data_IF_760519799836
#
_entry.id   IF_760519799836
#
_cell.length_a   1.000
_cell.length_b   1.000
_cell.length_c   1.000
_cell.angle_alpha   90.00
_cell.angle_beta   90.00
_cell.angle_gamma   90.00
#
_symmetry.space_group_name_H-M   'P 1'
#
loop_
_entity.id
_entity.type
_entity.pdbx_description
1 polymer ?
#
# COMPACT_ATOMS: atom_id res chain seq x y z
N UNK A 1 10.08 -10.78 -4.76
CA UNK A 1 10.91 -9.84 -4.85
C UNK A 1 10.83 -9.56 -6.98
N UNK A 2 11.49 -8.48 -6.44
CA UNK A 2 11.35 -7.48 -8.23
C UNK A 2 12.09 -7.52 -9.06
N UNK A 3 12.56 -7.54 -10.45
CA UNK A 3 13.56 -7.87 -10.93
C UNK A 3 13.93 -6.89 -12.33
N UNK A 4 13.98 -5.65 -11.83
CA UNK A 4 15.04 -5.34 -13.34
C UNK A 4 15.38 -5.68 -14.44
N UNK A 5 15.12 -5.03 -15.38
CA UNK A 5 16.00 -5.63 -16.74
C UNK A 5 16.70 -4.19 -17.55
N UNK A 6 17.35 -3.65 -18.04
CA UNK A 6 18.24 -3.23 -19.08
C UNK A 6 18.87 -4.20 -20.19
N UNK A 7 18.41 -3.58 -21.58
CA UNK A 7 19.29 -4.12 -22.86
C UNK A 7 20.11 -4.75 -22.50
N UNK A 8 20.88 -5.63 -22.01
CA UNK A 8 22.34 -6.26 -21.51
C UNK A 8 22.28 -6.62 -20.07
N UNK A 9 21.96 -8.32 -20.12
CA UNK A 9 22.21 -8.85 -19.19
C UNK A 9 21.63 -8.41 -17.31
N UNK A 10 21.89 -7.84 -16.90
CA UNK A 10 21.90 -7.47 -14.98
C UNK A 10 20.48 -7.11 -15.07
N UNK A 11 19.74 -7.83 -14.16
CA UNK A 11 18.39 -7.60 -13.74
C UNK A 11 19.08 -6.74 -12.51
N UNK A 12 18.27 -5.89 -12.01
CA UNK A 12 18.42 -5.18 -10.35
C UNK A 12 17.85 -6.18 -9.72
N UNK A 13 17.67 -6.87 -8.95
CA UNK A 13 17.20 -7.10 -7.20
C UNK A 13 16.71 -6.31 -6.72
N UNK A 14 15.03 -5.92 -6.88
CA UNK A 14 14.90 -4.83 -5.43
C UNK A 14 13.58 -5.77 -4.97
N UNK A 15 13.92 -5.27 -3.84
CA UNK A 15 13.10 -5.67 -1.97
C UNK A 15 12.55 -4.61 -1.51
N UNK A 16 10.81 -4.31 -1.87
CA UNK A 16 9.92 -2.83 -1.68
C UNK A 16 9.51 -4.16 -0.36
N UNK A 17 9.63 -3.34 0.74
CA UNK A 17 8.75 -3.48 2.21
C UNK A 17 7.76 -2.63 2.65
N UNK A 18 6.88 -3.07 3.18
CA UNK A 18 5.64 -1.94 3.68
C UNK A 18 5.69 -2.63 5.51
N UNK A 19 5.91 -1.60 6.13
CA UNK A 19 4.93 -1.88 7.94
C UNK A 19 4.70 -0.92 8.19
N UNK A 20 3.28 -0.97 8.80
CA UNK A 20 2.82 0.29 9.60
C UNK A 20 3.56 -0.38 10.71
N UNK A 21 4.24 0.45 11.62
CA UNK A 21 5.35 0.22 12.99
C UNK A 21 5.04 0.59 14.01
N UNK A 22 3.75 1.44 14.23
CA UNK A 22 3.50 2.29 15.60
C UNK A 22 3.45 1.16 16.55
N UNK A 23 3.00 -0.30 16.40
CA UNK A 23 2.30 -1.04 17.97
C UNK A 23 4.35 -1.37 18.74
N UNK A 24 5.19 -1.16 17.21
CA UNK A 24 6.94 -1.93 17.54
C UNK A 24 7.23 -0.76 18.49
N UNK A 25 7.16 0.72 18.23
CA UNK A 25 7.41 1.43 18.88
C UNK A 25 7.20 1.61 20.13
N UNK A 26 5.62 1.25 20.42
CA UNK A 26 5.18 1.30 22.16
C UNK A 26 5.86 0.28 23.00
N UNK A 27 6.34 -1.02 22.54
CA UNK A 27 6.76 -1.95 23.46
C UNK A 27 8.21 -2.44 22.38
N UNK A 28 9.07 -1.33 22.74
CA UNK A 28 10.37 -1.89 21.55
C UNK A 28 11.28 -2.86 21.93
N UNK A 29 10.96 -2.64 23.07
CA UNK A 29 11.87 -3.96 23.80
C UNK A 29 11.76 -5.31 23.35
N UNK A 30 10.56 -5.96 23.40
CA UNK A 30 10.15 -6.95 23.20
C UNK A 30 10.06 -6.81 21.26
N UNK A 31 9.29 -6.16 20.35
CA UNK A 31 8.54 -5.65 19.57
C UNK A 31 10.04 -5.48 18.42
N UNK A 32 11.08 -4.63 18.55
CA UNK A 32 11.84 -4.08 17.91
C UNK A 32 12.75 -5.51 17.30
N UNK A 33 13.24 -5.95 18.11
CA UNK A 33 14.52 -7.06 18.25
C UNK A 33 13.37 -8.13 16.94
N UNK A 34 12.63 -8.65 17.04
CA UNK A 34 11.85 -9.96 16.49
C UNK A 34 11.65 -8.99 14.93
N UNK A 35 11.21 -8.13 14.62
CA UNK A 35 10.80 -7.25 13.69
C UNK A 35 12.01 -6.97 13.03
N UNK A 36 12.78 -6.66 13.25
CA UNK A 36 14.53 -6.36 12.74
C UNK A 36 14.96 -7.68 12.33
N UNK A 37 14.89 -8.97 12.83
CA UNK A 37 15.52 -10.25 12.58
C UNK A 37 14.99 -10.84 11.31
N UNK A 38 13.10 -10.32 11.72
CA UNK A 38 12.44 -11.03 10.19
C UNK A 38 12.68 -10.48 9.12
N UNK A 39 12.90 -9.19 9.14
CA UNK A 39 13.48 -7.89 8.28
C UNK A 39 14.51 -8.31 7.36
N UNK A 40 15.63 -8.56 8.06
CA UNK A 40 17.06 -9.14 8.19
C UNK A 40 16.86 -10.36 7.15
N UNK A 41 16.27 -11.55 8.00
CA UNK A 41 16.44 -12.81 7.25
C UNK A 41 15.69 -13.00 5.97
N UNK A 42 14.70 -11.66 5.17
CA UNK A 42 14.36 -11.99 4.17
C UNK A 42 15.26 -11.01 3.55
N UNK A 43 16.24 -10.05 3.89
CA UNK A 43 17.14 -9.66 3.26
C UNK A 43 18.09 -10.82 2.52
N UNK A 44 18.73 -10.97 3.77
CA UNK A 44 19.40 -12.82 3.56
C UNK A 44 18.96 -13.64 2.59
N UNK A 45 18.13 -13.77 2.98
CA UNK A 45 17.00 -14.90 2.05
C UNK A 45 17.14 -14.38 0.52
N UNK A 46 16.52 -13.03 0.19
CA UNK A 46 16.67 -12.69 -1.08
C UNK A 46 17.41 -11.99 -2.16
N UNK A 47 18.64 -11.92 -1.60
CA UNK A 47 20.00 -11.12 -1.81
C UNK A 47 19.43 -9.63 -2.61
N UNK A 48 18.74 -9.07 -2.34
CA UNK A 48 18.24 -7.32 -2.82
C UNK A 48 19.89 -7.01 -3.48
N UNK A 49 19.61 -5.84 -4.55
CA UNK A 49 20.67 -4.75 -4.59
C UNK A 49 20.39 -3.62 -4.40
N UNK A 50 18.93 -3.19 -4.23
CA UNK A 50 18.33 -1.95 -4.07
C UNK A 50 17.00 -2.62 -2.95
N UNK A 51 17.25 -2.10 -1.68
CA UNK A 51 16.03 -2.01 -0.82
C UNK A 51 14.99 -0.75 -0.80
N UNK A 52 14.04 -0.66 -0.93
CA UNK A 52 12.88 0.19 -0.26
C UNK A 52 11.92 -0.24 0.98
N UNK A 53 12.06 0.61 1.77
CA UNK A 53 11.76 -0.11 3.13
C UNK A 53 10.69 1.34 3.86
N UNK A 54 9.60 1.30 3.29
CA UNK A 54 8.29 2.07 3.80
C UNK A 54 7.63 1.92 5.30
N UNK A 55 8.09 2.77 6.05
CA UNK A 55 7.00 2.81 6.79
C UNK A 55 5.94 3.96 7.47
N UNK A 56 4.77 3.04 8.09
CA UNK A 56 3.67 4.46 8.91
C UNK A 56 3.88 4.13 10.18
N UNK A 57 3.53 5.11 11.13
CA UNK A 57 3.16 5.83 12.24
C UNK A 57 4.02 5.47 12.87
N UNK A 58 5.92 5.94 12.84
CA UNK A 58 6.84 5.81 12.90
C UNK A 58 6.89 6.66 14.15
N UNK A 59 7.30 6.31 15.55
CA UNK A 59 7.50 6.96 16.58
C UNK A 59 6.01 6.37 17.35
N UNK A 60 4.80 5.92 17.15
CA UNK A 60 3.84 5.23 17.52
C UNK A 60 2.73 6.20 18.16
N UNK A 61 2.11 6.11 18.90
CA UNK A 61 1.61 7.51 20.00
C UNK A 61 2.15 8.23 20.70
N UNK A 62 3.05 7.62 21.32
CA UNK A 62 3.92 9.03 22.21
C UNK A 62 4.85 9.13 22.01
N UNK A 63 5.14 9.99 20.94
CA UNK A 63 6.04 10.23 20.17
C UNK A 63 7.62 11.16 20.97
N UNK A 64 6.97 12.06 22.30
CA UNK A 64 8.10 11.95 22.93
C UNK A 64 9.02 10.96 24.07
N UNK A 65 8.33 9.72 23.94
CA UNK A 65 8.84 8.86 24.48
C UNK A 65 9.44 7.96 23.66
N UNK A 66 9.16 7.65 22.55
CA UNK A 66 9.35 7.05 21.41
C UNK A 66 10.88 6.99 20.65
N UNK A 67 11.00 8.37 20.39
CA UNK A 67 11.87 9.23 19.34
C UNK A 67 13.23 8.62 19.39
N UNK A 68 14.01 8.15 21.11
CA UNK A 68 15.11 7.68 21.22
C UNK A 68 14.63 6.11 20.53
N UNK A 69 14.12 5.72 20.57
CA UNK A 69 13.92 3.89 19.95
C UNK A 69 13.61 3.92 18.14
N UNK A 70 13.16 5.22 17.79
CA UNK A 70 13.63 5.14 16.46
C UNK A 70 14.91 5.55 16.17
N UNK A 71 15.49 6.46 16.61
CA UNK A 71 17.10 6.45 16.45
C UNK A 71 17.89 5.26 16.65
N UNK A 72 17.42 4.54 17.54
CA UNK A 72 18.17 3.14 17.97
C UNK A 72 17.94 1.78 17.18
N UNK A 73 16.71 2.00 16.48
CA UNK A 73 16.10 1.68 15.08
C UNK A 73 16.89 1.63 13.88
N UNK A 74 16.54 2.91 13.72
CA UNK A 74 17.85 3.24 12.33
C UNK A 74 19.54 3.14 12.58
N UNK A 75 19.68 3.54 13.93
CA UNK A 75 21.38 3.28 13.93
C UNK A 75 21.58 1.38 13.60
N UNK A 76 20.97 0.88 14.78
CA UNK A 76 20.84 -0.92 13.95
C UNK A 76 20.74 -1.10 12.87
N UNK A 77 19.68 -0.91 11.85
CA UNK A 77 19.86 -1.02 10.71
C UNK A 77 21.04 -0.60 9.98
N UNK A 78 21.30 0.66 10.30
CA UNK A 78 22.68 0.85 8.87
C UNK A 78 24.04 -0.07 9.74
N UNK A 79 24.08 -0.15 11.03
CA UNK A 79 25.31 -0.84 11.37
C UNK A 79 25.15 -2.68 11.61
N UNK A 80 23.99 -2.94 11.20
CA UNK A 80 23.76 -4.67 11.13
C UNK A 80 24.79 -5.10 9.88
N UNK A 81 25.35 -6.29 10.65
CA UNK A 81 26.43 -6.85 9.45
C UNK A 81 25.76 -7.36 8.47
N UNK A 82 24.36 -7.76 7.94
CA UNK A 82 23.93 -7.62 6.89
C UNK A 82 23.66 -6.92 6.02
N UNK A 83 23.61 -5.69 6.09
CA UNK A 83 23.27 -4.23 5.22
C UNK A 83 24.96 -4.04 5.09
N UNK A 84 25.61 -4.23 5.56
CA UNK A 84 27.39 -4.13 5.34
C UNK A 84 27.70 -3.66 4.12
N UNK A 85 27.24 -4.15 3.35
CA UNK A 85 27.50 -3.89 1.42
C UNK A 85 26.51 -3.32 0.90
N UNK A 86 25.55 -2.77 1.51
CA UNK A 86 24.65 -1.28 1.24
C UNK A 86 25.44 -0.23 1.62
N UNK A 87 26.37 0.20 0.98
CA UNK A 87 27.10 1.76 1.12
C UNK A 87 26.41 2.56 0.88
N UNK A 88 25.27 2.71 -0.18
CA UNK A 88 24.68 4.05 -0.43
C UNK A 88 23.67 4.20 0.46
N UNK A 89 23.03 4.57 1.19
CA UNK A 89 21.96 5.06 2.37
C UNK A 89 21.04 6.11 2.24
N UNK A 90 19.90 6.04 2.05
CA UNK A 90 18.72 7.45 2.30
C UNK A 90 18.00 7.13 3.01
N UNK A 91 17.79 7.82 4.27
CA UNK A 91 16.44 8.03 5.43
C UNK A 91 15.74 8.94 5.40
N UNK A 92 14.89 9.00 5.41
CA UNK A 92 13.88 10.03 5.43
C UNK A 92 12.47 9.88 6.34
N UNK A 93 12.61 10.36 7.47
CA UNK A 93 11.94 10.30 8.68
C UNK A 93 11.00 11.06 8.95
N UNK A 94 9.62 11.31 8.75
CA UNK A 94 9.05 12.99 9.60
C UNK A 94 8.78 12.74 10.41
N UNK A 95 9.23 13.31 11.49
CA UNK A 95 9.06 13.10 12.81
C UNK A 95 8.92 14.44 13.42
N UNK A 96 8.24 15.48 12.82
CA UNK A 96 8.04 16.95 13.54
C UNK A 96 6.63 16.68 13.72
N UNK A 97 6.30 16.39 15.24
CA UNK A 97 4.45 16.30 15.71
C UNK A 97 4.54 17.48 16.16
N UNK A 98 5.37 18.92 17.07
CA UNK A 98 5.11 19.98 17.04
C UNK A 98 4.55 20.69 15.68
N UNK A 99 4.64 20.23 14.38
CA UNK A 99 3.54 20.95 13.32
C UNK A 99 3.02 19.56 12.96
N UNK A 100 1.44 19.78 13.17
CA UNK A 100 0.47 19.27 13.34
C UNK A 100 -0.06 18.85 12.15
N UNK A 101 -0.22 20.11 11.56
CA UNK A 101 -0.73 20.14 10.41
C UNK A 101 0.45 19.59 8.96
N UNK A 102 1.29 19.30 9.79
CA UNK A 102 2.24 18.99 7.98
C UNK A 102 2.85 17.69 8.58
N UNK A 103 2.65 17.08 9.70
CA UNK A 103 3.27 15.64 10.33
C UNK A 103 2.13 14.75 9.39
N UNK A 104 3.39 13.33 9.33
CA UNK A 104 2.65 12.44 8.59
C UNK A 104 2.83 11.14 9.32
N UNK A 105 3.84 10.97 10.32
CA UNK A 105 4.50 9.61 10.30
C UNK A 105 5.23 8.93 10.19
N UNK A 106 5.83 9.47 8.42
CA UNK A 106 5.78 8.34 7.38
C UNK A 106 7.41 8.03 7.49
N UNK A 107 7.89 7.01 6.89
CA UNK A 107 9.43 6.82 7.56
C UNK A 107 9.36 5.95 5.85
N UNK A 108 10.28 6.74 4.90
CA UNK A 108 11.01 5.87 3.81
C UNK A 108 12.50 5.72 4.24
N UNK A 109 13.17 4.29 4.07
CA UNK A 109 14.60 4.19 3.99
C UNK A 109 14.90 2.99 3.10
N UNK A 110 16.51 3.30 2.18
CA UNK A 110 16.68 3.11 1.07
C UNK A 110 17.95 2.52 1.53
N UNK A 111 17.94 1.26 0.95
CA UNK A 111 19.63 0.76 1.16
C UNK A 111 19.63 -0.17 -0.28
N UNK A 112 20.94 0.75 -0.38
CA UNK A 112 21.33 0.00 -2.13
C UNK A 112 23.15 -0.37 -2.00
N UNK A 113 23.23 -1.68 -1.94
CA UNK A 113 24.40 -2.48 -2.79
C UNK A 113 25.15 -1.98 -3.41
N UNK A 114 26.70 -1.74 -2.84
CA UNK A 114 28.19 -1.54 -3.24
C UNK A 114 28.03 -1.38 -4.81
N UNK A 115 27.61 -3.10 -5.35
CA UNK A 115 27.83 -2.86 -6.85
C UNK A 115 26.51 -2.34 -7.59
N UNK A 116 25.76 -1.37 -7.10
CA UNK A 116 25.02 -0.53 -7.82
C UNK A 116 25.85 0.81 -7.85
N UNK A 117 27.19 1.20 -8.79
CA UNK A 117 27.96 2.08 -9.04
C UNK A 117 26.63 3.74 -9.27
N UNK A 118 26.08 3.31 -10.43
CA UNK A 118 25.07 4.15 -11.46
C UNK A 118 23.99 3.87 -10.54
N UNK A 119 23.77 4.87 -9.74
CA UNK A 119 22.59 5.36 -8.78
C UNK A 119 22.11 6.98 -8.47
N UNK A 120 21.08 7.13 -8.87
CA UNK A 120 21.44 8.82 -8.49
C UNK A 120 19.81 9.00 -8.19
N UNK A 121 19.45 10.09 -7.49
CA UNK A 121 17.88 10.56 -6.60
C UNK A 121 17.69 11.94 -7.36
N UNK A 122 16.77 12.02 -7.59
CA UNK A 122 15.66 12.72 -8.13
C UNK A 122 15.80 14.17 -7.25
N UNK A 123 16.17 15.44 -7.37
CA UNK A 123 16.00 16.62 -6.59
C UNK A 123 15.11 17.24 -7.16
N UNK A 124 13.56 17.90 -6.30
CA UNK A 124 12.55 17.65 -7.13
C UNK A 124 12.82 19.83 -6.82
N UNK A 125 13.91 20.34 -6.27
CA UNK A 125 13.65 21.42 -6.33
C UNK A 125 14.52 21.97 -7.41
N UNK A 126 15.66 21.44 -7.57
CA UNK A 126 16.80 21.50 -9.25
C UNK A 126 16.39 20.99 -10.20
N UNK A 127 15.07 19.75 -10.17
CA UNK A 127 14.78 19.30 -11.12
C UNK A 127 16.18 18.57 -12.32
N UNK A 128 16.48 17.75 -11.16
CA UNK A 128 17.72 17.09 -11.85
C UNK A 128 17.80 16.00 -11.02
N UNK A 129 18.97 14.80 -11.66
CA UNK A 129 19.26 13.78 -10.92
C UNK A 129 20.60 14.47 -10.29
N UNK A 130 20.89 13.85 -8.93
CA UNK A 130 21.98 13.75 -8.08
C UNK A 130 22.70 12.73 -8.03
N UNK A 131 23.68 12.64 -7.62
CA UNK A 131 24.53 11.21 -7.16
C UNK A 131 24.14 10.78 -6.03
N UNK A 132 24.16 9.61 -5.51
CA UNK A 132 23.92 9.15 -4.47
C UNK A 132 25.35 8.21 -3.88
N UNK A 133 25.86 9.42 -3.17
CA UNK A 133 27.03 8.76 -1.94
C UNK A 133 26.87 8.73 -0.49
N UNK A 134 27.40 7.41 -0.22
CA UNK A 134 27.43 7.16 1.39
C UNK A 134 26.20 7.13 2.13
N UNK A 135 26.06 7.42 3.10
CA UNK A 135 25.16 7.31 3.99
C UNK A 135 24.31 9.09 4.48
N UNK A 136 23.23 8.86 4.17
CA UNK A 136 22.61 10.51 4.54
C UNK A 136 20.93 9.73 5.29
N UNK A 137 20.67 10.76 6.65
CA UNK A 137 19.48 10.48 7.40
C UNK A 137 19.45 11.30 7.65
N UNK A 138 18.03 11.70 7.01
CA UNK A 138 16.96 13.17 7.55
C UNK A 138 15.72 12.57 8.21
N UNK A 139 15.96 13.37 9.13
CA UNK A 139 14.67 12.92 10.87
C UNK A 139 14.31 14.36 10.97
N UNK A 140 13.64 14.61 11.79
CA UNK A 140 12.45 15.67 12.31
C UNK A 140 11.66 16.46 10.79
N UNK A 141 11.98 17.91 11.15
CA UNK A 141 11.45 18.50 10.63
C UNK A 141 12.14 17.84 8.77
N UNK A 142 11.53 17.48 7.79
CA UNK A 142 12.09 17.27 6.41
C UNK A 142 11.55 18.23 5.31
N UNK A 143 10.74 18.94 6.03
CA UNK A 143 9.97 20.00 4.71
C UNK A 143 11.02 20.26 3.78
N UNK A 144 12.13 20.83 3.94
CA UNK A 144 13.02 21.60 2.89
C UNK A 144 14.40 20.68 2.53
N UNK A 145 14.04 19.30 2.68
CA UNK A 145 14.72 18.29 2.05
C UNK A 145 14.33 18.06 0.44
N UNK A 146 15.02 18.40 -0.86
CA UNK A 146 14.62 18.34 -1.73
C UNK A 146 14.54 17.01 -2.86
N UNK A 147 15.26 15.89 -2.07
CA UNK A 147 15.44 14.67 -2.73
C UNK A 147 14.28 13.80 -2.15
N UNK A 148 13.19 14.18 -1.88
CA UNK A 148 11.46 13.84 -1.73
C UNK A 148 10.76 14.81 -1.74
N UNK A 149 9.14 14.23 -1.99
CA UNK A 149 8.45 15.23 -1.84
C UNK A 149 7.30 14.60 -0.72
N UNK A 150 6.54 15.10 0.08
CA UNK A 150 5.71 15.18 1.09
C UNK A 150 4.47 15.95 0.74
N UNK A 151 3.46 14.97 1.15
CA UNK A 151 2.14 16.04 0.95
C UNK A 151 0.86 14.92 2.21
N UNK A 152 0.47 15.72 3.13
CA UNK A 152 -1.07 15.33 3.45
C UNK A 152 -2.08 15.36 2.58
N UNK A 153 -3.04 14.78 3.05
CA UNK A 153 -4.67 14.67 2.18
C UNK A 153 -5.31 15.70 2.72
N UNK A 154 -5.78 16.57 2.00
CA UNK A 154 -6.90 17.64 2.32
C UNK A 154 -7.95 17.27 3.59
N UNK A 155 -7.93 17.81 4.54
CA UNK A 155 -9.08 17.47 5.69
C UNK A 155 -10.28 17.33 5.11
N UNK A 156 -10.76 17.69 3.98
CA UNK A 156 -12.02 17.57 4.23
C UNK A 156 -12.53 15.98 3.06
N UNK A 157 -11.18 15.17 3.24
CA UNK A 157 -11.46 13.82 2.58
C UNK A 157 -11.83 12.97 3.86
N UNK A 158 -11.13 13.80 5.49
CA UNK A 158 -11.58 12.62 6.46
C UNK A 158 -11.98 13.74 7.45
N UNK A 159 -13.27 14.62 7.81
CA UNK A 159 -13.43 15.79 8.38
C UNK A 159 -13.62 15.18 9.98
N UNK A 160 -13.61 13.93 10.03
CA UNK A 160 -13.93 13.32 11.65
C UNK A 160 -12.16 13.41 12.02
N UNK A 161 -11.37 13.99 11.35
CA UNK A 161 -9.85 13.83 11.92
C UNK A 161 -9.35 15.07 11.66
N UNK A 162 -9.40 15.80 12.52
CA UNK A 162 -8.59 17.34 12.25
C UNK A 162 -7.37 16.59 12.28
N UNK A 163 -6.30 16.49 12.97
CA UNK A 163 -4.95 15.91 12.98
C UNK A 163 -4.53 15.07 12.38
N UNK A 164 -5.06 14.68 11.17
CA UNK A 164 -4.86 13.15 10.97
C UNK A 164 -3.84 13.00 10.40
N UNK A 165 -2.80 12.15 10.67
CA UNK A 165 -1.78 11.84 9.86
C UNK A 165 -1.42 11.25 8.53
N UNK A 166 -2.80 10.85 7.93
CA UNK A 166 -2.56 10.36 6.40
C UNK A 166 -2.21 11.22 5.38
N UNK A 167 -1.36 10.57 4.78
CA UNK A 167 -0.33 10.99 3.38
C UNK A 167 0.20 10.44 2.58
N UNK A 168 1.15 11.11 2.02
CA UNK A 168 2.26 10.58 1.20
C UNK A 168 3.71 11.20 1.40
N UNK A 169 4.15 10.19 0.95
CA UNK A 169 6.31 10.60 1.04
C UNK A 169 6.45 9.81 -0.56
N UNK A 170 7.45 10.72 -1.23
CA UNK A 170 7.54 9.98 -2.66
C UNK A 170 9.15 10.62 -2.95
N UNK A 171 9.79 9.70 -3.66
CA UNK A 171 11.37 9.73 -4.11
C UNK A 171 11.02 8.82 -5.52
N UNK A 172 12.16 9.92 -6.48
CA UNK A 172 12.49 9.49 -7.83
C UNK A 172 13.81 8.83 -8.01
N UNK A 173 14.02 7.61 -8.40
CA UNK A 173 15.46 7.28 -8.37
C UNK A 173 15.98 7.25 -10.05
N UNK A 174 17.41 7.15 -10.14
CA UNK A 174 17.59 6.38 -11.67
C UNK A 174 18.58 5.11 -10.95
N UNK A 175 18.06 3.82 -11.38
CA UNK A 175 18.90 3.00 -11.23
C UNK A 175 19.39 2.38 -12.45
N UNK A 176 20.47 2.34 -12.66
CA UNK A 176 21.26 1.92 -13.61
C UNK A 176 20.37 2.52 -15.11
N UNK A 177 20.46 3.84 -14.95
CA UNK A 177 19.59 4.86 -16.29
C UNK A 177 18.42 4.43 -16.07
N UNK A 178 17.36 3.86 -15.20
CA UNK A 178 16.08 3.38 -15.30
C UNK A 178 15.25 4.44 -14.57
N UNK A 179 14.94 5.24 -14.60
CA UNK A 179 14.01 6.17 -13.55
C UNK A 179 12.74 5.19 -12.98
N UNK A 180 12.27 5.79 -11.67
CA UNK A 180 11.39 4.65 -10.93
C UNK A 180 11.14 5.69 -9.66
N UNK A 181 9.78 5.59 -9.62
CA UNK A 181 9.30 6.57 -8.13
C UNK A 181 9.08 5.25 -6.97
N UNK A 182 9.46 5.53 -5.78
CA UNK A 182 9.10 4.48 -4.78
C UNK A 182 7.90 5.99 -4.39
N UNK A 183 7.04 5.11 -3.50
CA UNK A 183 5.39 6.45 -2.74
C UNK A 183 4.92 5.51 -1.62
N UNK A 184 5.22 6.23 -0.43
CA UNK A 184 4.91 5.48 0.61
C UNK A 184 3.26 6.29 0.51
N UNK A 185 2.04 5.40 0.80
CA UNK A 185 1.19 5.84 1.43
C UNK A 185 0.45 5.55 2.77
N UNK A 186 -0.48 6.24 3.16
CA UNK A 186 -1.40 6.13 4.41
C UNK A 186 -2.52 6.43 4.60
N UNK A 187 -3.43 5.99 3.72
CA UNK A 187 -4.60 6.13 4.33
C UNK A 187 -5.60 6.08 5.18
N UNK A 188 -6.87 6.55 5.07
CA UNK A 188 -7.74 6.64 5.96
C UNK A 188 -8.41 5.26 6.39
N UNK A 189 -8.19 5.19 7.72
CA UNK A 189 -8.96 4.08 8.67
C UNK A 189 -10.50 4.11 8.37
N UNK A 190 -10.83 2.41 9.17
CA UNK A 190 -12.47 3.21 9.65
C UNK A 190 -13.18 3.17 11.00
N UNK A 191 -13.45 4.15 11.67
CA UNK A 191 -13.77 4.94 12.36
C UNK A 191 -14.67 3.77 13.22
N UNK A 192 -15.82 3.36 12.52
CA UNK A 192 -16.77 2.48 13.16
C UNK A 192 -17.46 1.35 11.80
N UNK A 193 -17.27 0.04 12.23
CA UNK A 193 -17.68 -1.63 11.44
C UNK A 193 -19.50 -1.15 11.00
N UNK A 194 -19.63 -0.53 11.92
CA UNK A 194 -21.19 -0.37 11.76
C UNK A 194 -21.42 0.80 10.25
N UNK A 195 -20.76 1.53 10.24
CA UNK A 195 -20.66 2.22 9.28
C UNK A 195 -19.82 1.70 8.09
N UNK A 196 -19.26 0.70 8.05
CA UNK A 196 -17.83 0.12 7.04
C UNK A 196 -19.20 -0.90 6.73
N UNK A 197 -20.36 -1.51 7.37
CA UNK A 197 -21.17 -2.79 6.86
C UNK A 197 -22.36 -1.85 6.35
N UNK A 198 -22.62 -0.79 5.73
CA UNK A 198 -23.09 -0.01 5.43
C UNK A 198 -23.07 -0.24 3.30
N UNK A 199 -23.88 -0.85 2.23
CA UNK A 199 -23.47 -0.86 0.81
C UNK A 199 -22.07 -0.59 0.49
N UNK A 200 -21.83 -1.38 -0.10
CA UNK A 200 -20.62 -1.05 -0.81
C UNK A 200 -20.62 -0.60 -2.03
N UNK A 201 -19.69 0.80 -2.09
CA UNK A 201 -18.36 0.80 -1.46
C UNK A 201 -18.67 1.88 -0.65
N UNK A 202 -18.49 1.55 0.85
CA UNK A 202 -18.64 1.98 2.30
C UNK A 202 -18.09 3.92 1.92
N UNK A 203 -18.77 4.65 3.07
CA UNK A 203 -17.75 5.56 3.50
C UNK A 203 -16.59 5.95 3.07
N UNK A 204 -16.11 5.34 4.21
CA UNK A 204 -14.88 5.05 4.25
C UNK A 204 -14.03 4.91 3.10
N UNK A 205 -14.70 3.40 2.64
CA UNK A 205 -14.12 3.26 0.84
C UNK A 205 -13.63 3.99 -0.47
N UNK A 206 -15.16 5.35 0.42
CA UNK A 206 -15.08 6.48 -0.78
C UNK A 206 -14.14 7.14 -0.68
N UNK A 207 -13.79 7.35 0.44
CA UNK A 207 -13.04 8.35 1.64
C UNK A 207 -11.12 8.33 0.93
N UNK A 208 -10.86 7.02 0.89
CA UNK A 208 -9.91 6.15 0.61
C UNK A 208 -9.52 6.07 -0.98
N UNK A 209 -10.52 6.09 -1.67
CA UNK A 209 -10.70 6.00 -3.46
C UNK A 209 -10.16 7.58 -3.58
N UNK A 210 -10.82 8.79 -2.77
CA UNK A 210 -10.50 9.88 -3.18
C UNK A 210 -8.94 10.61 -2.70
N UNK A 211 -8.54 9.75 -1.32
CA UNK A 211 -7.17 9.96 -1.29
C UNK A 211 -6.28 9.25 -2.20
N UNK A 212 -6.66 7.72 -3.31
CA UNK A 212 -5.77 7.41 -3.25
C UNK A 212 -5.92 8.14 -4.78
N UNK A 213 -7.05 8.76 -5.95
CA UNK A 213 -7.09 9.22 -6.32
C UNK A 213 -6.59 10.47 -6.98
N UNK A 214 -6.22 11.90 -5.32
CA UNK A 214 -5.40 12.92 -5.26
C UNK A 214 -4.11 12.35 -5.57
N UNK A 215 -3.27 10.96 -4.93
CA UNK A 215 -2.17 10.84 -5.17
C UNK A 215 -1.85 10.37 -6.54
N UNK A 216 -2.61 9.89 -7.47
CA UNK A 216 -2.83 9.96 -8.38
C UNK A 216 -2.73 10.85 -9.49
N UNK A 217 -3.15 11.87 -9.67
CA UNK A 217 -3.57 12.73 -10.20
C UNK A 217 -1.93 14.08 -9.79
N UNK A 218 -1.80 13.71 -8.59
CA UNK A 218 -0.36 14.57 -8.29
C UNK A 218 0.41 14.22 -9.14
N UNK A 219 0.77 12.56 -9.12
CA UNK A 219 2.15 11.88 -9.84
C UNK A 219 1.75 12.04 -11.68
N UNK A 220 0.48 12.06 -11.72
CA UNK A 220 0.31 12.71 -13.09
C UNK A 220 0.30 13.56 -13.59
N UNK A 221 0.56 15.00 -12.76
CA UNK A 221 0.56 15.89 -13.26
C UNK A 221 2.39 16.02 -13.25
N UNK A 222 2.90 15.82 -12.94
CA UNK A 222 4.76 16.02 -13.16
C UNK A 222 5.22 14.99 -14.37
N UNK A 223 5.60 16.46 -15.24
CA UNK A 223 5.68 16.25 -16.43
C UNK A 223 6.87 15.62 -16.54
N UNK A 224 7.39 15.29 -15.46
CA UNK A 224 8.81 14.36 -15.24
C UNK A 224 8.77 12.44 -14.77
N UNK A 225 7.68 12.22 -14.82
CA UNK A 225 7.15 11.46 -13.89
C UNK A 225 7.73 9.91 -14.41
N UNK A 226 7.92 9.42 -13.45
CA UNK A 226 8.64 8.12 -13.92
C UNK A 226 7.83 6.47 -13.35
N UNK A 227 7.84 5.81 -14.03
CA UNK A 227 7.53 4.50 -13.68
C UNK A 227 6.98 4.27 -11.87
N UNK A 228 5.89 4.34 -11.14
CA UNK A 228 6.11 4.46 -10.30
C UNK A 228 5.44 2.76 -9.32
N UNK A 229 5.59 2.35 -8.31
CA UNK A 229 5.83 1.55 -7.36
C UNK A 229 4.91 2.37 -6.12
N UNK A 230 3.89 2.09 -5.39
CA UNK A 230 2.87 2.65 -4.95
C UNK A 230 2.76 1.72 -3.45
N UNK A 231 3.39 1.86 -2.42
CA UNK A 231 3.47 0.78 -1.89
C UNK A 231 3.25 1.17 0.06
N UNK A 232 2.14 0.64 0.80
CA UNK A 232 2.28 1.38 1.83
C UNK A 232 1.13 0.93 2.84
N UNK A 233 0.72 1.22 4.16
CA UNK A 233 -0.94 0.53 4.57
C UNK A 233 -2.10 1.69 4.21
N UNK A 234 -2.56 1.12 3.06
CA UNK A 234 -3.62 1.58 1.86
C UNK A 234 -5.10 1.37 3.07
N UNK A 235 -5.25 1.26 4.38
CA UNK A 235 -6.35 0.97 4.96
C UNK A 235 -7.11 -0.27 3.99
N UNK A 236 -7.20 -0.66 3.33
CA UNK A 236 -8.32 -1.02 2.64
C UNK A 236 -8.28 -2.59 3.43
N UNK A 237 -9.94 -1.96 3.20
CA UNK A 237 -10.73 -3.36 4.25
C UNK A 237 -11.51 -4.09 3.03
N UNK A 238 -11.96 -5.32 3.51
CA UNK A 238 -12.92 -6.12 3.02
C UNK A 238 -14.43 -5.61 3.23
N UNK A 239 -14.95 -6.01 1.61
CA UNK A 239 -16.68 -5.68 2.25
C UNK A 239 -17.43 -5.81 3.05
N UNK A 240 -17.21 -5.56 4.26
CA UNK A 240 -17.67 -6.39 5.36
C UNK A 240 -19.18 -6.34 5.64
N UNK A 241 -20.01 -5.46 4.34
CA UNK A 241 -21.29 -6.34 4.43
C UNK A 241 -21.69 -7.29 3.62
N UNK A 242 -20.90 -7.13 2.91
CA UNK A 242 -20.75 -8.51 2.34
C UNK A 242 -20.40 -9.80 2.69
N UNK A 243 -19.24 -9.65 3.63
CA UNK A 243 -18.87 -10.70 4.29
C UNK A 243 -19.84 -10.94 5.91
N UNK A 244 -20.17 -9.60 6.72
CA UNK A 244 -21.53 -10.33 7.46
C UNK A 244 -22.84 -10.88 6.79
N UNK A 245 -23.14 -10.73 5.80
CA UNK A 245 -24.25 -11.20 4.87
C UNK A 245 -23.79 -12.94 4.73
N UNK A 246 -22.52 -13.14 3.86
CA UNK A 246 -21.82 -14.01 3.94
C UNK A 246 -22.19 -15.34 5.41
N UNK A 247 -21.50 -14.76 6.43
CA UNK A 247 -21.20 -15.43 7.38
C UNK A 247 -22.50 -15.81 8.41
N UNK A 248 -23.28 -14.86 8.40
CA UNK A 248 -25.07 -14.51 8.87
C UNK A 248 -26.00 -15.42 8.28
N UNK A 249 -26.05 -15.86 7.15
CA UNK A 249 -26.68 -16.48 6.03
C UNK A 249 -28.18 -16.83 6.76
N UNK A 250 -27.81 -18.15 7.51
CA UNK A 250 -28.72 -18.70 8.47
C UNK A 250 -29.28 -18.77 9.96
N UNK A 251 -28.44 -17.10 10.23
CA UNK A 251 -28.29 -16.74 11.74
C UNK A 251 -29.72 -15.25 11.91
N UNK A 252 -30.27 -15.80 13.00
CA UNK A 252 -30.82 -14.83 13.46
C UNK A 252 -30.43 -13.47 14.04
N UNK A 253 -30.73 -12.24 13.25
CA UNK A 253 -30.22 -10.83 13.61
C UNK A 253 -30.80 -10.43 14.74
N UNK A 254 -29.78 -10.19 16.02
CA UNK A 254 -31.14 -9.22 16.85
C UNK A 254 -29.71 -7.77 17.25
N UNK A 255 -30.68 -6.77 17.33
CA UNK A 255 -30.16 -5.55 17.68
C UNK A 255 -30.15 -5.03 18.84
N UNK A 256 -29.53 -4.38 19.46
CA UNK A 256 -29.36 -4.14 20.97
C UNK A 256 -28.61 -2.87 21.05
N UNK A 257 -29.63 -2.06 21.88
CA UNK A 257 -29.87 -0.65 21.66
C UNK A 257 -29.47 -0.04 23.36
N UNK A 258 -28.48 0.00 23.65
CA UNK A 258 -28.55 0.77 25.37
C UNK A 258 -28.22 2.09 25.24
N UNK A 259 -29.64 2.47 25.96
CA UNK A 259 -30.37 3.97 25.47
C UNK A 259 -30.79 4.70 24.00
N UNK A 260 -30.51 5.91 24.22
CA UNK A 260 -31.24 6.99 23.28
C UNK A 260 -29.86 6.83 22.36
N UNK A 261 -29.09 6.79 22.76
CA UNK A 261 -27.17 7.20 21.94
C UNK A 261 -26.72 5.72 20.52
N UNK A 262 -27.21 6.02 19.35
CA UNK A 262 -27.23 5.18 18.14
C UNK A 262 -25.86 4.81 18.45
N UNK A 263 -24.80 5.25 18.83
CA UNK A 263 -23.20 4.84 18.94
C UNK A 263 -23.17 3.98 19.91
N UNK A 264 -23.95 3.50 20.96
CA UNK A 264 -24.34 2.01 21.62
C UNK A 264 -25.05 1.31 21.38
N UNK A 265 -25.42 1.01 19.36
CA UNK A 265 -26.26 -0.06 19.09
C UNK A 265 -24.50 -1.34 18.76
N UNK A 266 -25.38 -2.62 18.84
CA UNK A 266 -24.86 -3.51 19.15
C UNK A 266 -25.26 -4.62 17.98
N UNK A 267 -25.17 -5.38 16.86
CA UNK A 267 -25.76 -6.18 16.10
C UNK A 267 -25.13 -7.82 16.55
N UNK A 268 -26.14 -8.31 16.86
CA UNK A 268 -25.58 -9.87 17.54
C UNK A 268 -26.30 -10.90 16.30
N UNK A 269 -26.34 -11.87 15.48
CA UNK A 269 -26.41 -12.63 15.01
C UNK A 269 -25.80 -14.21 15.94
N UNK A 270 -27.54 -15.03 16.26
CA UNK A 270 -27.77 -16.20 16.92
C UNK A 270 -28.24 -17.36 16.08
N UNK A 271 -27.45 -18.20 16.40
CA UNK A 271 -27.60 -19.78 15.53
C UNK A 271 -29.46 -20.05 15.61
N UNK A 272 -30.07 -20.67 15.46
CA UNK A 272 -31.44 -20.92 14.89
C UNK A 272 -32.32 -22.05 16.22
N UNK A 273 -31.16 -23.11 16.19
CA UNK A 273 -30.94 -24.11 16.73
C UNK A 273 -30.56 -24.17 18.08
N UNK A 274 -29.96 -23.27 18.83
CA UNK A 274 -29.39 -23.56 20.30
C UNK A 274 -29.49 -21.90 20.57
N UNK A 275 -29.82 -20.87 19.77
CA UNK A 275 -29.54 -19.23 20.50
C UNK A 275 -28.36 -18.94 20.95
N UNK A 276 -27.07 -19.56 20.32
CA UNK A 276 -25.98 -19.20 20.60
C UNK A 276 -25.15 -17.76 19.69
N UNK A 277 -24.76 -17.05 20.25
CA UNK A 277 -24.34 -15.75 20.08
C UNK A 277 -22.69 -16.62 18.75
N UNK A 278 -23.31 -16.11 17.63
CA UNK A 278 -22.23 -16.71 16.24
C UNK A 278 -21.09 -15.01 15.86
N UNK A 279 -21.52 -14.22 15.71
CA UNK A 279 -21.02 -12.93 15.29
C UNK A 279 -21.85 -11.64 16.15
N UNK A 280 -21.07 -11.17 16.75
CA UNK A 280 -21.15 -9.77 17.51
C UNK A 280 -20.44 -8.40 16.76
N UNK A 281 -21.30 -7.54 16.21
CA UNK A 281 -20.71 -6.35 15.41
C UNK A 281 -21.20 -5.48 15.72
N UNK A 282 -20.17 -4.69 16.72
CA UNK A 282 -20.57 -2.68 17.05
C UNK A 282 -19.44 -1.87 16.82
N UNK A 283 -19.41 -0.77 17.27
CA UNK A 283 -18.82 0.17 16.72
C UNK A 283 -17.19 -0.34 16.82
N UNK A 284 -16.56 -0.73 17.58
CA UNK A 284 -15.21 -1.07 17.69
C UNK A 284 -14.85 -2.85 17.91
N UNK A 285 -16.07 -3.69 17.47
CA UNK A 285 -16.13 -5.01 17.73
C UNK A 285 -16.45 -5.66 16.33
N UNK A 286 -15.89 -6.82 16.32
CA UNK A 286 -15.79 -7.80 15.29
C UNK A 286 -16.08 -9.23 15.75
N UNK A 287 -16.56 -9.98 16.47
CA UNK A 287 -16.38 -11.42 17.23
C UNK A 287 -17.19 -12.71 16.37
N UNK A 288 -16.36 -13.07 15.75
CA UNK A 288 -17.44 -14.23 15.47
C UNK A 288 -16.68 -15.44 16.26
N UNK A 289 -17.21 -16.73 16.87
CA UNK A 289 -17.35 -17.84 17.49
C UNK A 289 -16.05 -18.57 17.18
N UNK A 290 -15.54 -18.75 15.96
CA UNK A 290 -14.51 -19.52 15.00
C UNK A 290 -13.76 -18.44 14.22
N UNK A 291 -13.31 -17.04 14.68
CA UNK A 291 -12.71 -15.81 14.42
C UNK A 291 -11.43 -16.39 13.96
N UNK A 292 -10.24 -17.06 14.41
CA UNK A 292 -9.14 -17.47 13.78
C UNK A 292 -9.03 -18.28 12.85
N UNK A 293 -10.35 -19.20 12.56
CA UNK A 293 -10.51 -20.00 11.32
C UNK A 293 -11.15 -19.18 10.37
N UNK A 294 -12.25 -18.77 10.30
CA UNK A 294 -13.24 -18.42 9.29
C UNK A 294 -12.47 -17.53 8.38
N UNK A 295 -11.79 -16.42 9.02
CA UNK A 295 -11.30 -15.21 8.37
C UNK A 295 -9.62 -15.52 7.68
N UNK A 296 -9.93 -17.16 7.46
CA UNK A 296 -8.08 -17.06 7.52
C UNK A 296 -8.61 -18.12 6.13
N UNK A 297 -10.00 -18.34 5.61
CA UNK A 297 -10.66 -19.30 4.79
C UNK A 297 -10.12 -18.16 3.29
N UNK A 298 -9.85 -18.59 2.02
CA UNK A 298 -9.88 -18.18 0.78
C UNK A 298 -10.66 -17.66 0.35
N UNK A 299 -12.55 -18.29 0.65
CA UNK A 299 -13.27 -17.06 0.31
C UNK A 299 -13.30 -15.51 0.46
N UNK A 300 -12.80 -15.57 1.30
CA UNK A 300 -12.37 -13.75 2.17
C UNK A 300 -12.53 -13.08 1.24
N UNK A 301 -11.18 -13.67 0.65
CA UNK A 301 -10.60 -12.60 -0.60
C UNK A 301 -11.13 -11.82 -1.68
N UNK A 302 -12.34 -12.87 -2.06
CA UNK A 302 -13.76 -12.63 -2.91
C UNK A 302 -14.03 -11.05 -2.56
N UNK A 303 -14.24 -10.45 -0.95
CA UNK A 303 -14.15 -9.21 -0.46
C UNK A 303 -13.55 -8.37 -0.53
N UNK A 304 -11.70 -8.39 -0.99
CA UNK A 304 -11.06 -7.52 -0.74
C UNK A 304 -11.37 -6.96 -2.32
N UNK A 305 -12.44 -5.66 -2.37
CA UNK A 305 -12.77 -5.10 -3.51
C UNK A 305 -12.30 -3.61 -3.81
N UNK A 306 -11.72 -2.88 -2.59
CA UNK A 306 -11.54 -1.70 -3.33
C UNK A 306 -10.64 -0.92 -4.21
N UNK A 307 -9.42 -1.88 -4.74
CA UNK A 307 -9.05 -1.97 -5.55
C UNK A 307 -9.57 -1.57 -6.79
N UNK A 308 -10.86 -2.64 -7.05
CA UNK A 308 -11.47 -3.00 -8.39
C UNK A 308 -11.53 -1.61 -9.02
N UNK A 309 -12.08 -0.28 -9.00
CA UNK A 309 -11.88 0.86 -9.33
C UNK A 309 -11.06 1.61 -9.94
N UNK A 310 -10.08 1.07 -9.59
CA UNK A 310 -8.58 1.53 -9.38
C UNK A 310 -7.75 0.34 -10.61
N UNK A 311 -8.15 -0.43 -10.77
CA UNK A 311 -7.52 -1.65 -11.81
C UNK A 311 -6.95 -1.17 -13.42
N UNK A 312 -7.71 -0.55 -13.83
CA UNK A 312 -7.37 0.79 -14.94
C UNK A 312 -6.14 1.30 -14.83
N UNK A 313 -5.86 1.90 -13.54
CA UNK A 313 -4.39 2.54 -13.67
C UNK A 313 -3.42 2.33 -12.93
N UNK A 314 -4.10 0.88 -12.03
CA UNK A 314 -3.07 0.59 -10.92
C UNK A 314 -2.83 -1.33 -10.91
N UNK A 315 -1.90 -2.01 -11.20
CA UNK A 315 -1.64 -3.38 -11.07
C UNK A 315 -1.38 -3.42 -9.65
N UNK A 316 -1.92 -4.84 -9.51
CA UNK A 316 -0.92 -5.68 -8.09
C UNK A 316 -0.86 -7.49 -8.91
N UNK A 317 0.11 -7.08 -8.06
CA UNK A 317 0.35 -9.41 -7.99
C UNK A 317 -0.52 -9.64 -7.11
N UNK A 318 -0.54 -10.97 -7.88
CA UNK A 318 -1.71 -11.81 -7.20
C UNK A 318 -1.28 -11.85 -5.33
N UNK A 319 -2.41 -11.68 -4.41
CA UNK A 319 -2.25 -11.73 -3.38
C UNK A 319 -2.33 -13.06 -2.74
N UNK A 320 -1.27 -13.70 -2.05
CA UNK A 320 -0.75 -14.77 -1.51
C UNK A 320 -0.68 -14.98 -0.07
N UNK A 321 -0.85 -13.93 0.73
CA UNK A 321 -0.71 -14.03 1.99
C UNK A 321 -1.89 -13.45 2.45
N UNK A 322 -2.04 -14.37 4.02
CA UNK A 322 -3.36 -14.13 4.61
C UNK A 322 -3.39 -12.19 4.85
N UNK A 323 -5.18 -11.48 5.71
CA UNK A 323 -5.13 -10.95 5.98
C UNK A 323 -3.72 -9.94 6.45
N UNK A 324 -3.94 -8.77 6.42
CA UNK A 324 -2.43 -8.59 7.90
C UNK A 324 -3.06 -7.13 8.56
N UNK A 325 -4.41 -7.05 8.76
CA UNK A 325 -4.93 -6.32 9.64
C UNK A 325 -6.01 -7.05 10.31
N UNK A 326 -6.51 -6.87 11.08
CA UNK A 326 -5.69 -6.37 12.58
C UNK A 326 -5.32 -7.94 13.27
N UNK A 327 -4.02 -7.95 13.48
CA UNK A 327 -3.30 -8.94 14.30
C UNK A 327 -3.16 -8.44 15.91
N UNK A 328 -3.52 -9.47 17.18
CA UNK A 328 -2.89 -9.01 18.15
C UNK A 328 -1.62 -8.68 18.18
N UNK A 329 -1.45 -7.49 18.76
CA UNK A 329 0.22 -7.16 19.16
C UNK A 329 1.00 -7.77 20.41
N UNK A 330 0.21 -8.84 20.55
CA UNK A 330 1.63 -9.93 21.92
C UNK A 330 2.25 -10.83 21.22
N UNK A 331 3.18 -10.91 21.25
CA UNK A 331 4.47 -11.76 20.64
C UNK A 331 4.34 -13.61 20.67
N UNK A 332 3.03 -13.86 21.44
CA UNK A 332 3.25 -15.38 22.04
C UNK A 332 1.61 -15.77 21.37
N UNK A 333 0.95 -14.62 20.51
CA UNK A 333 -0.08 -15.02 19.59
C UNK A 333 -0.04 -14.09 17.69
N UNK A 334 1.12 -13.92 17.51
CA UNK A 334 1.79 -14.00 16.13
C UNK A 334 1.47 -13.79 15.23
N UNK A 335 0.04 -14.56 15.05
CA UNK A 335 -1.11 -14.96 13.93
C UNK A 335 -2.45 -14.84 14.12
N UNK A 336 -2.91 -14.23 15.40
CA UNK A 336 -3.94 -13.89 16.18
C UNK A 336 -4.73 -12.91 15.54
N UNK A 337 -6.01 -12.90 14.96
CA UNK A 337 -6.88 -11.48 14.70
C UNK A 337 -7.61 -10.99 16.02
N UNK A 338 -7.12 -9.97 15.65
CA UNK A 338 -7.85 -9.44 16.98
C UNK A 338 -9.43 -9.15 16.87
N UNK A 339 -10.39 -8.99 17.84
CA UNK A 339 -11.75 -8.80 17.77
C UNK A 339 -12.00 -7.94 17.63
N UNK A 340 -11.84 -6.58 16.86
CA UNK A 340 -12.07 -5.34 16.98
C UNK A 340 -12.43 -5.43 15.15
N UNK A 341 -12.15 -5.47 14.35
CA UNK A 341 -12.25 -5.65 12.98
C UNK A 341 -12.47 -6.84 11.83
N UNK A 342 -13.20 -6.51 10.72
CA UNK A 342 -13.09 -8.01 10.04
C UNK A 342 -11.99 -7.68 9.45
N UNK A 343 -10.90 -8.98 9.32
CA UNK A 343 -9.26 -8.83 8.70
C UNK A 343 -9.98 -8.92 7.52
N UNK A 344 -8.60 -7.91 7.35
CA UNK A 344 -8.43 -7.13 5.75
C UNK A 344 -6.73 -7.39 5.39
N UNK A 345 -6.58 -6.48 4.24
CA UNK A 345 -5.52 -6.44 3.51
C UNK A 345 -4.72 -5.48 3.08
N UNK A 346 -4.57 -4.72 4.46
CA UNK A 346 -4.59 -3.32 4.49
C UNK A 346 -3.03 -2.86 3.79
N UNK A 347 -2.00 -3.62 3.89
CA UNK A 347 -0.33 -3.60 3.15
C UNK A 347 -0.38 -3.61 1.73
N UNK A 348 -0.35 -3.32 1.05
CA UNK A 348 -0.06 -3.31 -0.47
C UNK A 348 0.99 -2.89 -0.97
N UNK A 349 1.26 -3.63 -2.45
CA UNK A 349 2.23 -2.78 -3.11
C UNK A 349 1.70 -2.92 -4.49
N UNK A 350 1.27 -1.72 -4.38
CA UNK A 350 0.82 -1.24 -6.43
C UNK A 350 1.56 -0.83 -7.26
N UNK A 351 1.55 -0.66 -8.50
CA UNK A 351 2.37 -0.33 -9.51
C UNK A 351 1.46 0.05 -10.76
N UNK A 352 2.41 1.10 -11.41
CA UNK A 352 1.67 1.96 -12.20
C UNK A 352 1.59 0.81 -13.61
N UNK A 353 0.80 0.84 -14.95
CA UNK A 353 1.15 0.25 -15.92
C UNK A 353 2.77 0.48 -16.90
N UNK A 354 3.11 1.79 -16.32
CA UNK A 354 4.61 1.60 -16.97
C UNK A 354 5.69 0.79 -16.55
N UNK A 355 5.54 0.64 -14.90
CA UNK A 355 6.23 0.03 -14.23
C UNK A 355 5.96 -1.64 -14.08
N UNK A 356 4.91 -2.14 -14.50
CA UNK A 356 4.43 -3.57 -14.97
C UNK A 356 5.46 -3.30 -16.09
N UNK A 357 5.42 -2.74 -17.53
CA UNK A 357 5.87 -2.95 -18.37
C UNK A 357 7.62 -3.05 -18.10
N UNK A 358 7.91 -2.74 -16.90
CA UNK A 358 9.61 -2.49 -17.02
C UNK A 358 9.87 -3.92 -16.34
N UNK A 359 9.02 -4.65 -15.75
CA UNK A 359 9.09 -6.15 -15.19
C UNK A 359 8.71 -7.03 -16.03
N UNK A 360 7.91 -7.17 -16.88
CA UNK A 360 7.13 -7.91 -17.70
C UNK A 360 8.17 -8.03 -19.18
N UNK A 361 9.12 -7.36 -19.80
CA UNK A 361 10.08 -7.49 -20.47
C UNK A 361 11.08 -8.62 -19.92
N UNK A 362 10.36 -9.19 -18.71
CA UNK A 362 11.54 -10.36 -18.66
C UNK A 362 11.50 -11.60 -18.81
N UNK A 363 10.22 -11.99 -19.19
CA UNK A 363 9.09 -13.50 -19.51
C UNK A 363 9.32 -13.87 -20.92
N UNK A 364 10.19 -13.03 -21.88
CA UNK A 364 10.15 -13.66 -23.26
C UNK A 364 10.97 -15.13 -23.08
N UNK A 365 10.24 -16.30 -23.37
CA UNK A 365 11.07 -17.51 -23.44
C UNK A 365 12.69 -17.17 -24.25
N UNK A 366 13.50 -17.69 -24.23
CA UNK A 366 14.83 -17.96 -25.36
C UNK A 366 14.30 -19.05 -26.08
N UNK A 367 13.53 -18.61 -27.07
CA UNK A 367 13.70 -19.15 -28.41
C UNK A 367 14.88 -19.44 -29.11
N UNK A 368 16.22 -19.69 -28.43
CA UNK A 368 17.18 -20.13 -29.17
C UNK A 368 17.22 -21.54 -29.08
N UNK A 369 16.51 -22.52 -29.27
CA UNK A 369 16.95 -23.77 -28.99
C UNK A 369 15.85 -24.39 -30.07
N UNK A 370 15.90 -23.94 -31.32
CA UNK A 370 14.80 -24.69 -32.53
C UNK A 370 16.15 -24.07 -33.67
N UNK A 371 16.95 -24.56 -33.93
CA UNK A 371 17.81 -25.08 -35.38
C UNK A 371 18.87 -25.65 -35.38
N UNK A 372 18.76 -26.96 -34.99
CA UNK A 372 19.42 -27.99 -35.86
C UNK A 372 18.62 -29.37 -36.46
N UNK A 373 18.37 -29.56 -37.24
CA UNK A 373 18.15 -30.95 -37.99
C UNK A 373 17.85 -30.53 -39.44
N UNK A 374 18.19 -30.07 -40.33
CA UNK A 374 17.93 -30.09 -41.91
C UNK A 374 18.70 -31.68 -42.04
N UNK A 375 17.80 -32.26 -42.46
CA UNK A 375 18.13 -32.99 -43.79
C UNK A 375 17.62 -33.88 -44.83
N UNK A 376 17.23 -33.56 -46.19
CA UNK A 376 17.00 -33.58 -47.49
C UNK A 376 15.58 -34.54 -47.30
N UNK A 377 14.65 -34.35 -48.74
CA UNK A 377 14.51 -34.24 -49.91
C UNK A 377 13.58 -34.01 -50.48
N UNK A 378 13.70 -33.21 -52.27
CA UNK A 378 12.99 -33.54 -53.21
C UNK A 378 11.96 -33.22 -52.83
N UNK A 379 11.35 -32.40 -54.37
CA UNK A 379 10.84 -32.61 -55.28
C UNK A 379 9.43 -31.52 -55.36
N UNK A 380 8.93 -31.03 -56.40
CA UNK A 380 7.66 -30.71 -56.88
C UNK A 380 7.02 -29.31 -56.68
N UNK A 381 6.89 -28.88 -57.63
CA UNK A 381 6.24 -26.94 -57.89
C UNK A 381 5.49 -28.20 -59.22
N UNK A 382 4.47 -27.13 -59.35
CA UNK A 382 3.96 -25.37 -59.39
C UNK A 382 2.44 -25.16 -59.33
N UNK A 383 1.89 -24.30 -59.15
CA UNK A 383 0.90 -23.68 -60.07
C UNK A 383 -0.29 -22.56 -58.94
N UNK A 384 0.26 -21.38 -59.03
CA UNK A 384 -1.10 -20.12 -59.60
C UNK A 384 -2.23 -19.86 -59.37
N UNK A 385 -2.28 -18.49 -58.71
CA UNK A 385 -2.83 -17.69 -59.41
C UNK A 385 -3.56 -16.88 -57.98
N UNK A 386 -3.52 -15.29 -57.97
CA UNK A 386 -3.73 -14.15 -58.28
C UNK A 386 -4.52 -13.47 -57.18
N UNK A 387 -4.17 -12.77 -56.74
CA UNK A 387 -4.66 -11.09 -56.63
C UNK A 387 -6.06 -10.79 -56.06
N UNK A 388 -6.02 -9.97 -54.64
CA UNK A 388 -7.11 -9.12 -55.22
C UNK A 388 -6.16 -8.34 -53.82
N UNK A 389 -5.87 -6.69 -53.99
CA UNK A 389 -5.77 -5.99 -53.48
C UNK A 389 -7.02 -5.20 -52.94
N UNK A 390 -6.89 -4.43 -51.64
CA UNK A 390 -7.87 -3.22 -51.33
C UNK A 390 -7.14 -2.63 -49.70
N UNK A 391 -7.24 -1.49 -50.19
CA UNK A 391 -6.71 -0.23 -49.54
C UNK A 391 -7.62 -0.11 -47.99
N UNK A 392 -7.59 0.67 -47.07
CA UNK A 392 -7.81 1.70 -46.33
C UNK A 392 -7.03 2.02 -45.12
N UNK A 393 -6.74 3.10 -45.08
CA UNK A 393 -6.29 3.97 -43.94
C UNK A 393 -6.75 3.99 -42.69
N UNK A 394 -6.22 3.88 -41.72
CA UNK A 394 -7.05 4.37 -40.40
C UNK A 394 -6.09 4.39 -39.30
N UNK A 395 -5.06 5.81 -38.82
CA UNK A 395 -4.35 5.75 -37.66
C UNK A 395 -5.12 6.05 -36.69
N UNK A 396 -5.71 5.77 -35.48
CA UNK A 396 -6.06 6.72 -34.12
C UNK A 396 -5.49 6.81 -33.22
N UNK A 397 -5.40 8.19 -33.39
CA UNK A 397 -4.87 9.54 -32.62
C UNK A 397 -5.07 8.97 -31.14
N UNK A 398 -3.60 9.45 -30.43
CA UNK A 398 -3.56 9.56 -29.20
C UNK A 398 -4.41 10.72 -28.68
N UNK A 399 -5.28 10.58 -27.50
CA UNK A 399 -6.03 11.58 -27.61
C UNK A 399 -6.93 11.43 -25.95
N UNK A 400 -6.98 10.72 -25.69
CA UNK A 400 -8.56 9.91 -24.72
C UNK A 400 -8.17 9.90 -23.51
N UNK A 401 -6.85 9.55 -22.64
CA UNK A 401 -6.66 9.00 -21.36
C UNK A 401 -7.52 10.27 -20.41
N UNK A 402 -7.07 11.47 -21.17
CA UNK A 402 -6.64 13.25 -19.91
C UNK A 402 -8.33 13.24 -19.97
N UNK A 403 -9.23 12.79 -20.64
CA UNK A 403 -10.70 13.48 -20.45
C UNK A 403 -11.72 12.50 -19.78
N UNK A 404 -11.24 11.27 -19.79
CA UNK A 404 -12.28 10.26 -18.66
C UNK A 404 -12.08 10.44 -17.47
N UNK A 405 -10.77 10.84 -16.68
CA UNK A 405 -10.25 11.22 -15.65
C UNK A 405 -11.27 12.43 -15.40
N UNK A 406 -11.37 13.47 -16.12
CA UNK A 406 -12.06 14.57 -15.86
C UNK A 406 -13.86 14.17 -15.49
N UNK A 407 -14.45 13.73 -16.81
CA UNK A 407 -15.81 13.22 -16.30
C UNK A 407 -16.22 12.62 -15.03
N UNK A 408 -15.36 11.96 -14.20
CA UNK A 408 -15.78 11.17 -13.13
C UNK A 408 -15.70 12.44 -11.29
N UNK A 409 -15.35 13.42 -11.99
CA UNK A 409 -15.50 14.62 -11.33
C UNK A 409 -16.79 15.53 -10.67
N UNK A 410 -17.11 15.82 -12.08
CA UNK A 410 -18.55 16.80 -11.72
C UNK A 410 -19.83 16.12 -11.34
N UNK A 411 -20.40 15.84 -10.46
CA UNK A 411 -21.67 15.66 -9.78
C UNK A 411 -22.12 16.14 -8.31
N UNK A 412 -22.63 17.59 -7.97
CA UNK A 412 -22.32 17.63 -6.50
C UNK A 412 -24.41 17.47 -6.47
N UNK A 413 -23.93 16.65 -5.70
CA UNK A 413 -25.13 15.98 -4.58
C UNK A 413 -24.96 17.05 -3.18
N UNK A 414 -25.72 18.74 -3.16
CA UNK A 414 -26.19 19.07 -2.14
C UNK A 414 -26.94 18.19 -0.97
N UNK A 415 -26.46 17.89 -0.07
CA UNK A 415 -28.00 17.76 1.07
C UNK A 415 -26.80 18.07 2.40
N UNK A 416 -27.51 19.37 2.29
CA UNK A 416 -27.20 19.94 4.40
C UNK A 416 -28.00 18.93 5.10
N UNK A 417 -27.21 18.77 6.47
CA UNK A 417 -27.53 18.37 7.52
C UNK A 417 -26.67 19.04 8.38
N UNK A 418 -27.16 19.91 9.06
CA UNK A 418 -27.37 20.32 10.13
C UNK A 418 -26.54 19.43 11.50
N UNK A 419 -25.63 19.55 11.91
CA UNK A 419 -25.76 18.59 13.45
C UNK A 419 -24.79 19.28 14.43
N UNK A 420 -25.27 19.86 15.18
CA UNK A 420 -24.17 20.96 16.27
C UNK A 420 -22.91 20.01 16.94
N UNK A 421 -22.18 20.97 17.33
CA UNK A 421 -20.41 20.60 18.09
C UNK A 421 -21.28 20.26 19.31
N UNK A 422 -20.46 18.96 19.09
CA UNK A 422 -19.95 18.30 20.98
C UNK A 422 -18.55 17.71 20.86
N UNK A 423 -18.28 18.55 21.85
CA UNK A 423 -16.55 17.65 22.51
C UNK A 423 -15.26 17.47 21.55
N UNK A 424 -14.57 18.26 22.04
CA UNK A 424 -12.94 18.28 21.67
C UNK A 424 -12.61 16.62 22.39
N UNK A 425 -12.17 15.42 20.89
CA UNK A 425 -11.55 14.42 21.31
C UNK A 425 -10.62 14.23 20.47
N UNK A 426 -9.29 14.45 20.88
CA UNK A 426 -8.33 14.20 19.95
C UNK A 426 -8.61 13.11 19.44
N UNK A 427 -8.77 12.87 18.34
CA UNK A 427 -8.30 11.44 17.18
C UNK A 427 -6.63 11.33 17.40
N UNK A 428 -6.27 10.87 17.93
CA UNK A 428 -4.40 10.45 18.35
C UNK A 428 -5.01 8.91 17.81
N UNK A 429 -4.51 8.64 16.88
CA UNK A 429 -4.30 7.35 15.52
C UNK A 429 -5.08 6.11 16.78
N UNK A 430 -6.39 6.07 16.79
CA UNK A 430 -6.68 4.03 17.21
C UNK A 430 -6.82 3.27 16.27
N UNK A 431 -5.45 3.14 16.21
CA UNK A 431 -5.24 1.21 16.14
C UNK A 431 -5.04 0.69 17.46
N UNK A 432 -6.64 0.57 17.94
CA UNK A 432 -6.85 -0.84 18.90
C UNK A 432 -8.37 -1.86 18.07
#
# INVERSE_FOLDING_TARGET
MLKFKKMGSDKVPLLLVTANVGSIFEEPTTMLPIWTSEFLAAVARMDPKFIALHLQEVGGKTYEKSMQYVRDFVQRLCDCPELRLYDKIRIYLDEDFSSPEKFTALGNMYFAHSTLTDLKIWDFELKSYVDVVGREVNSGNIEKVTTKEKAKFPQQFFPECKWSRKGFLRTRWSIRNTAVEFVNIHLFHDASNLLAMEPFPSVYCRSRRRALRHTLRHLHSDVNAAPYFIFGDFNFRTDTGGVVKKVTEELTACRLQNGTNTESSKLQFRSKSDDRIVLTVAKKEFSHVDHQKIFREPWLQRFDRELEALRPHLYEFPVKFPPTYPFEEDIHLPTHYMKTRCPSWCDRVLLSQSARLLLQHNERPDNRHLHSSRNSDSDASPNRRKLVRNQSEGSPKSGETSAELRRLVDHPTRRRSEYGMIGDTACMGDHK
#
